data_IF_033658521372
#
_entry.id   IF_033658521372
#
_cell.length_a   1.000
_cell.length_b   1.000
_cell.length_c   1.000
_cell.angle_alpha   90.00
_cell.angle_beta   90.00
_cell.angle_gamma   90.00
#
_symmetry.space_group_name_H-M   'P 1'
#
loop_
_entity.id
_entity.type
_entity.pdbx_description
1 polymer ?
#
# COMPACT_ATOMS: atom_id res chain seq x y z
N UNK A 1 -10.32 -4.17 18.93
CA UNK A 1 -10.45 -3.66 17.50
C UNK A 1 -10.42 -4.93 16.80
N UNK A 2 -11.39 -4.77 15.78
CA UNK A 2 -10.94 -6.27 14.53
C UNK A 2 -10.59 -5.06 13.31
N UNK A 3 -9.18 -6.28 13.13
CA UNK A 3 -8.66 -5.22 11.63
C UNK A 3 -8.83 -7.12 10.89
N UNK A 4 -9.40 -6.73 9.52
CA UNK A 4 -8.64 -7.77 8.27
C UNK A 4 -7.46 -7.11 7.62
N UNK A 5 -6.65 -8.42 7.45
CA UNK A 5 -6.10 -8.05 6.34
C UNK A 5 -6.17 -8.95 4.81
N UNK A 6 -6.09 -7.86 3.96
CA UNK A 6 -6.52 -8.51 2.62
C UNK A 6 -5.88 -8.45 1.68
N UNK A 7 -4.96 -9.70 1.77
CA UNK A 7 -3.50 -10.04 0.40
C UNK A 7 -4.08 -10.06 -0.58
N UNK A 8 -4.39 -9.19 -1.61
CA UNK A 8 -4.83 -9.21 -2.95
C UNK A 8 -4.17 -9.49 -4.16
N UNK A 9 -4.58 -11.27 -4.31
CA UNK A 9 -3.75 -11.73 -5.00
C UNK A 9 -4.56 -12.39 -6.30
N UNK A 10 -3.62 -12.44 -7.41
CA UNK A 10 -3.92 -12.81 -8.61
C UNK A 10 -3.31 -13.28 -9.77
N UNK A 11 -1.99 -13.70 -9.57
CA UNK A 11 -0.87 -14.14 -10.50
C UNK A 11 -0.10 -15.08 -10.24
N UNK A 12 1.03 -15.21 -8.88
CA UNK A 12 2.43 -15.68 -8.54
C UNK A 12 1.61 -16.09 -7.13
N UNK A 13 1.54 -17.80 -7.54
CA UNK A 13 1.08 -18.16 -6.21
C UNK A 13 2.07 -18.70 -5.16
N UNK A 14 3.32 -18.86 -5.95
CA UNK A 14 4.55 -18.84 -4.77
C UNK A 14 4.54 -17.53 -3.93
N UNK A 15 4.65 -15.89 -4.90
CA UNK A 15 4.09 -14.50 -4.37
C UNK A 15 3.48 -14.56 -3.16
N UNK A 16 1.85 -15.05 -3.59
CA UNK A 16 1.01 -15.00 -2.51
C UNK A 16 0.85 -15.52 -1.75
N UNK A 17 1.52 -16.81 -1.28
CA UNK A 17 1.63 -17.77 -0.07
C UNK A 17 2.27 -17.22 0.53
N UNK A 18 3.83 -16.42 0.10
CA UNK A 18 4.50 -15.70 1.00
C UNK A 18 4.22 -14.39 1.54
N UNK A 19 2.77 -13.51 0.66
CA UNK A 19 2.45 -12.51 1.14
C UNK A 19 1.39 -12.99 2.09
N UNK A 20 0.85 -13.96 2.33
CA UNK A 20 -0.55 -14.75 3.32
C UNK A 20 0.71 -15.25 4.44
N UNK A 21 1.31 -15.60 4.49
CA UNK A 21 2.42 -16.12 5.32
C UNK A 21 3.46 -14.84 6.11
N UNK A 22 3.81 -14.28 5.66
CA UNK A 22 4.45 -12.88 6.06
C UNK A 22 3.21 -12.31 7.21
N UNK A 23 1.98 -12.09 7.02
CA UNK A 23 1.13 -11.78 7.51
C UNK A 23 0.46 -12.71 8.91
N UNK A 24 0.21 -14.15 8.97
CA UNK A 24 -0.11 -14.73 9.58
C UNK A 24 1.05 -15.15 11.03
N UNK A 25 2.54 -14.38 10.46
CA UNK A 25 3.78 -14.48 11.19
C UNK A 25 4.00 -13.21 11.68
N UNK A 26 3.20 -12.02 11.52
CA UNK A 26 2.95 -10.92 12.47
C UNK A 26 2.93 -11.45 13.84
N UNK A 27 4.19 -10.72 14.95
CA UNK A 27 4.19 -10.46 16.29
C UNK A 27 2.55 -10.08 17.38
N UNK A 28 2.12 -11.06 18.01
CA UNK A 28 1.04 -10.46 18.80
C UNK A 28 1.31 -9.63 18.94
N UNK A 29 -0.39 -8.86 18.71
CA UNK A 29 -0.89 -7.57 19.31
C UNK A 29 -1.76 -8.08 20.84
N UNK A 30 -2.17 -6.56 21.64
CA UNK A 30 -2.66 -6.94 22.66
C UNK A 30 -4.21 -6.26 22.32
N UNK A 31 -4.33 -5.04 21.89
CA UNK A 31 -5.50 -4.30 21.20
C UNK A 31 -6.09 -4.70 20.51
N UNK A 32 -5.59 -5.11 19.52
CA UNK A 32 -6.18 -5.09 17.85
C UNK A 32 -5.87 -6.81 17.56
N UNK A 33 -7.04 -7.31 16.88
CA UNK A 33 -7.30 -8.55 16.66
C UNK A 33 -7.22 -8.73 14.99
N UNK A 34 -5.93 -8.81 15.12
CA UNK A 34 -5.94 -9.59 13.26
C UNK A 34 -6.10 -10.60 12.72
N UNK A 35 -7.11 -10.80 11.55
CA UNK A 35 -8.01 -12.06 10.96
C UNK A 35 -6.99 -11.58 9.33
N UNK A 36 -6.58 -12.59 8.65
CA UNK A 36 -6.46 -12.27 7.39
C UNK A 36 -7.29 -13.31 6.46
N UNK A 37 -7.70 -12.65 5.64
CA UNK A 37 -9.30 -12.90 4.49
C UNK A 37 -8.17 -12.91 2.83
N UNK A 38 -7.48 -13.70 2.40
CA UNK A 38 -7.06 -13.79 0.88
C UNK A 38 -7.85 -13.17 0.05
N UNK A 39 -8.07 -12.24 -0.72
CA UNK A 39 -9.03 -12.03 -2.07
C UNK A 39 -8.19 -12.00 -3.55
N UNK A 40 -9.01 -12.93 -4.14
CA UNK A 40 -8.53 -13.84 -5.39
C UNK A 40 -9.23 -12.96 -6.31
N UNK A 41 -8.34 -12.38 -6.96
CA UNK A 41 -8.93 -11.41 -8.31
C UNK A 41 -7.89 -11.84 -9.38
N UNK A 42 -8.58 -12.82 -9.97
CA UNK A 42 -7.68 -13.32 -11.30
C UNK A 42 -9.06 -13.31 -12.48
N UNK A 43 -8.08 -13.27 -13.41
CA UNK A 43 -8.40 -14.01 -14.90
C UNK A 43 -7.91 -15.48 -15.32
N UNK A 44 -7.02 -15.93 -14.56
CA UNK A 44 -6.61 -17.05 -14.17
C UNK A 44 -7.00 -18.27 -13.73
N UNK A 45 -7.53 -19.43 -14.42
CA UNK A 45 -8.18 -20.27 -13.56
C UNK A 45 -7.32 -21.24 -12.78
N UNK A 46 -6.44 -21.38 -13.54
CA UNK A 46 -4.86 -22.21 -12.92
C UNK A 46 -4.54 -21.52 -11.11
N UNK A 47 -4.62 -20.19 -11.53
CA UNK A 47 -3.91 -19.63 -10.78
C UNK A 47 -5.18 -20.06 -9.44
N UNK A 48 -6.37 -19.44 -9.83
CA UNK A 48 -7.68 -19.38 -8.74
C UNK A 48 -7.46 -20.83 -8.01
N UNK A 49 -7.40 -21.98 -9.19
CA UNK A 49 -7.50 -23.35 -8.44
C UNK A 49 -6.23 -23.61 -8.11
N UNK A 50 -5.52 -23.75 -8.17
CA UNK A 50 -4.10 -23.82 -7.17
C UNK A 50 -3.87 -22.71 -5.88
N UNK A 51 -3.80 -21.67 -5.68
CA UNK A 51 -4.29 -21.19 -4.62
C UNK A 51 -5.52 -21.19 -3.50
N UNK A 52 -6.27 -21.29 -4.33
CA UNK A 52 -7.70 -21.97 -3.73
C UNK A 52 -7.34 -23.41 -2.55
N UNK A 53 -6.80 -24.51 -3.38
CA UNK A 53 -6.47 -25.53 -2.94
C UNK A 53 -4.85 -25.57 -1.66
N UNK A 54 -4.22 -24.69 -2.07
CA UNK A 54 -3.15 -23.84 -1.08
C UNK A 54 -4.15 -23.41 0.25
N UNK A 55 -5.10 -22.17 -0.05
CA UNK A 55 -5.62 -21.95 1.06
C UNK A 55 -6.69 -23.02 2.29
N UNK A 56 -7.46 -23.97 1.44
CA UNK A 56 -8.07 -24.99 1.67
C UNK A 56 -7.24 -25.93 2.76
N UNK A 57 -5.95 -26.22 1.95
CA UNK A 57 -4.95 -27.11 3.10
C UNK A 57 -4.22 -26.56 4.38
N UNK A 58 -4.31 -25.49 4.19
CA UNK A 58 -3.76 -24.67 5.41
C UNK A 58 -4.58 -23.30 6.27
N UNK A 59 -6.31 -23.84 5.72
CA UNK A 59 -7.11 -23.20 6.52
C UNK A 59 -7.38 -21.82 6.68
N UNK A 60 -6.55 -21.11 4.98
CA UNK A 60 -6.45 -20.11 5.18
C UNK A 60 -8.04 -19.60 4.75
N UNK A 61 -8.87 -18.36 5.28
CA UNK A 61 -9.91 -17.71 5.08
C UNK A 61 -9.68 -16.91 3.12
N UNK A 62 -10.50 -16.87 2.21
CA UNK A 62 -10.36 -16.43 1.06
C UNK A 62 -11.96 -15.86 0.52
N UNK A 63 -11.88 -15.01 -0.23
CA UNK A 63 -12.84 -14.40 -1.41
C UNK A 63 -12.34 -14.90 -2.52
N UNK A 64 -13.03 -15.33 -3.55
CA UNK A 64 -13.00 -15.60 -4.81
C UNK A 64 -13.66 -14.07 -5.48
N UNK A 65 -13.41 -12.87 -6.16
CA UNK A 65 -13.84 -12.07 -7.00
C UNK A 65 -14.32 -12.07 -8.28
N UNK A 66 -15.10 -11.45 -8.87
CA UNK A 66 -15.07 -11.11 -10.25
C UNK A 66 -13.62 -9.95 -10.90
N UNK A 67 -12.98 -10.71 -11.13
CA UNK A 67 -11.70 -9.45 -11.73
C UNK A 67 -11.86 -9.09 -13.23
N UNK A 68 -11.30 -7.56 -13.17
CA UNK A 68 -11.48 -7.01 -14.46
C UNK A 68 -9.91 -6.90 -15.23
N UNK A 69 -8.82 -7.44 -14.37
CA UNK A 69 -7.47 -7.67 -14.59
C UNK A 69 -6.92 -5.82 -14.14
N UNK A 70 -7.35 -5.56 -13.26
CA UNK A 70 -7.32 -3.89 -13.05
C UNK A 70 -6.62 -3.63 -11.88
N UNK A 71 -5.34 -3.79 -11.19
CA UNK A 71 -5.00 -3.46 -9.68
C UNK A 71 -6.23 -2.18 -9.20
N UNK A 72 -7.16 -1.20 -9.87
CA UNK A 72 -7.81 -0.41 -8.98
C UNK A 72 -9.44 -1.27 -8.81
N UNK A 73 -9.57 -2.15 -9.95
CA UNK A 73 -11.02 -3.63 -9.60
C UNK A 73 -10.96 -4.08 -8.79
N UNK A 74 -9.54 -4.29 -8.60
CA UNK A 74 -8.97 -5.56 -7.66
C UNK A 74 -9.29 -5.13 -6.30
N UNK A 75 -8.34 -3.69 -5.89
CA UNK A 75 -8.56 -3.27 -4.58
C UNK A 75 -9.89 -2.58 -3.98
N UNK A 76 -11.40 -2.33 -5.15
CA UNK A 76 -12.23 -2.16 -4.68
C UNK A 76 -12.76 -3.38 -4.19
N UNK A 77 -12.67 -4.82 -4.46
CA UNK A 77 -13.06 -5.84 -4.17
C UNK A 77 -12.89 -6.20 -2.96
N UNK A 78 -11.70 -5.41 -2.58
CA UNK A 78 -11.04 -5.64 -1.09
C UNK A 78 -12.10 -4.79 -0.37
N UNK A 79 -12.41 -3.27 -0.54
CA UNK A 79 -12.98 -2.12 -0.15
C UNK A 79 -14.88 -2.91 0.27
N UNK A 80 -15.48 -3.39 -1.11
CA UNK A 80 -16.65 -3.97 -1.07
C UNK A 80 -16.32 -5.06 -0.12
N UNK A 81 -15.65 -6.14 -0.42
CA UNK A 81 -15.66 -7.04 0.84
C UNK A 81 -15.83 -6.71 2.35
N UNK A 82 -14.46 -5.37 2.48
CA UNK A 82 -14.44 -4.54 4.17
C UNK A 82 -16.28 -4.33 4.33
N UNK A 83 -16.87 -3.17 3.55
CA UNK A 83 -17.92 -2.87 3.56
C UNK A 83 -18.75 -3.75 4.16
N UNK A 84 -18.75 -4.88 3.64
CA UNK A 84 -20.19 -6.47 3.99
C UNK A 84 -19.68 -6.63 5.20
N UNK A 85 -18.22 -6.93 5.11
CA UNK A 85 -17.71 -7.51 7.03
C UNK A 85 -18.29 -6.76 8.26
N UNK A 86 -17.65 -7.60 9.02
CA UNK A 86 -17.50 -6.81 10.15
C UNK A 86 -16.94 -6.62 11.28
N UNK A 87 -16.01 -6.39 10.37
CA UNK A 87 -14.15 -5.81 10.83
C UNK A 87 -14.57 -4.53 11.11
N UNK A 88 -13.48 -3.95 12.23
CA UNK A 88 -13.57 -2.06 12.54
C UNK A 88 -12.92 -1.64 11.31
N UNK A 89 -11.68 -2.25 11.07
CA UNK A 89 -10.79 -1.55 10.09
C UNK A 89 -10.07 -2.60 9.11
N UNK A 90 -8.95 -2.04 8.27
CA UNK A 90 -9.01 -3.01 6.75
C UNK A 90 -7.22 -2.95 6.51
N UNK A 91 -6.33 -3.63 6.49
CA UNK A 91 -5.39 -3.35 6.14
C UNK A 91 -5.20 -4.24 4.80
N UNK A 92 -4.94 -3.49 3.55
CA UNK A 92 -4.56 -4.05 2.53
C UNK A 92 -2.94 -4.32 1.87
N UNK A 93 -2.92 -5.59 1.17
CA UNK A 93 -1.41 -5.61 1.15
C UNK A 93 -1.45 -6.39 -0.44
N UNK A 94 -0.71 -5.79 -1.47
CA UNK A 94 -0.88 -6.35 -2.72
C UNK A 94 0.15 -7.63 -2.76
N UNK A 95 -0.56 -8.50 -3.46
CA UNK A 95 -0.36 -10.02 -3.42
C UNK A 95 0.95 -10.63 -3.59
N UNK A 96 2.12 -9.71 -4.00
CA UNK A 96 3.40 -10.18 -3.86
C UNK A 96 4.71 -8.99 -2.63
N UNK A 97 3.70 -8.63 -2.19
CA UNK A 97 4.42 -7.43 -1.15
C UNK A 97 4.64 -8.03 0.61
N UNK A 98 4.81 -7.81 1.17
CA UNK A 98 5.05 -8.53 2.72
C UNK A 98 4.98 -7.97 3.76
N UNK A 99 4.56 -8.56 4.82
CA UNK A 99 4.56 -7.54 6.18
C UNK A 99 5.72 -7.93 6.68
N UNK A 100 6.53 -7.22 7.63
CA UNK A 100 7.25 -7.35 8.40
C UNK A 100 6.52 -8.18 10.00
N UNK A 101 7.62 -8.97 10.60
CA UNK A 101 6.63 -9.48 11.62
C UNK A 101 6.49 -8.43 13.02
N UNK A 102 7.08 -7.26 12.50
CA UNK A 102 6.63 -6.05 13.76
C UNK A 102 5.00 -4.96 12.78
N UNK A 103 4.60 -5.58 11.80
CA UNK A 103 3.67 -4.76 11.23
C UNK A 103 2.62 -4.22 11.70
N UNK A 104 2.22 -5.47 12.74
CA UNK A 104 1.10 -5.71 13.27
C UNK A 104 0.94 -4.50 14.70
N UNK A 105 2.04 -4.71 15.34
CA UNK A 105 2.46 -3.66 16.71
C UNK A 105 2.79 -2.15 16.36
N UNK A 106 3.07 -1.87 14.86
CA UNK A 106 3.09 -0.20 14.71
C UNK A 106 2.08 0.25 14.06
N UNK A 107 0.76 -0.67 13.30
CA UNK A 107 -0.93 -0.73 12.93
C UNK A 107 -1.55 -0.95 14.08
N UNK A 108 -1.21 -1.21 15.12
CA UNK A 108 -1.98 -1.38 17.08
C UNK A 108 -1.43 0.27 17.70
N UNK A 109 -0.04 0.22 17.41
CA UNK A 109 0.77 1.32 18.16
C UNK A 109 0.00 2.54 18.04
N UNK A 110 -0.57 2.56 16.50
CA UNK A 110 -1.01 4.05 15.85
C UNK A 110 -2.24 4.36 16.10
N UNK A 111 -3.11 3.16 15.86
CA UNK A 111 -4.53 2.99 16.04
C UNK A 111 -4.90 3.59 17.78
N UNK A 112 -3.98 3.36 18.70
CA UNK A 112 -3.97 3.50 19.77
C UNK A 112 -3.83 5.13 19.91
N UNK A 113 -3.04 5.59 19.78
CA UNK A 113 -2.20 6.93 19.62
C UNK A 113 -3.57 8.31 19.05
N UNK A 114 -4.05 7.49 17.92
CA UNK A 114 -5.31 7.94 16.77
C UNK A 114 -6.06 7.33 16.23
N UNK A 115 -7.38 6.95 17.19
CA UNK A 115 -8.55 6.17 16.98
C UNK A 115 -9.49 6.60 16.02
N UNK A 116 -8.79 7.80 15.29
CA UNK A 116 -9.58 8.61 14.59
C UNK A 116 -9.14 8.25 13.24
N UNK A 117 -8.23 7.41 12.88
CA UNK A 117 -7.66 7.59 11.62
C UNK A 117 -8.53 6.55 10.56
N UNK A 118 -8.31 7.52 9.16
CA UNK A 118 -9.06 6.81 8.37
C UNK A 118 -8.31 6.12 7.51
N UNK A 119 -7.34 6.79 7.17
CA UNK A 119 -6.32 6.10 5.82
C UNK A 119 -5.00 6.55 6.85
N UNK A 120 -4.12 5.41 6.89
CA UNK A 120 -2.85 5.57 7.15
C UNK A 120 -2.40 4.98 5.78
N UNK A 121 -1.00 5.55 5.96
CA UNK A 121 -0.12 5.30 4.74
C UNK A 121 1.41 5.08 5.42
N UNK A 122 2.35 4.00 5.07
CA UNK A 122 3.27 4.14 5.75
C UNK A 122 4.97 4.11 4.84
N UNK A 123 5.32 4.70 5.03
CA UNK A 123 6.78 5.33 4.41
C UNK A 123 7.93 5.20 4.91
N UNK A 124 9.19 4.82 4.75
CA UNK A 124 9.55 4.46 3.49
C UNK A 124 9.05 2.99 3.94
N UNK A 125 8.85 2.74 2.63
CA UNK A 125 8.58 1.27 2.39
C UNK A 125 10.23 0.59 1.84
N UNK A 126 10.89 -0.81 2.83
CA UNK A 126 12.27 -1.41 2.36
C UNK A 126 11.52 -1.94 0.83
N UNK A 127 12.67 -2.67 0.02
CA UNK A 127 11.99 -2.60 -1.69
C UNK A 127 12.95 -3.80 -2.11
N UNK A 128 12.60 -4.62 -3.07
CA UNK A 128 13.32 -5.25 -3.84
C UNK A 128 12.81 -4.96 -5.47
N UNK A 129 13.83 -4.93 -6.83
CA UNK A 129 13.26 -4.46 -7.74
C UNK A 129 14.23 -4.80 -8.78
N UNK A 130 13.38 -5.06 -10.03
CA UNK A 130 14.77 -5.41 -11.11
C UNK A 130 15.51 -4.54 -11.84
N UNK A 131 15.10 -3.37 -11.44
CA UNK A 131 15.95 -2.03 -12.03
C UNK A 131 17.22 -1.80 -11.47
N UNK A 132 17.13 -2.28 -10.09
CA UNK A 132 18.58 -2.33 -9.09
C UNK A 132 19.26 -3.60 -9.42
N UNK A 133 19.16 -4.07 -9.98
CA UNK A 133 19.87 -5.65 -10.66
C UNK A 133 19.72 -6.91 -9.20
N UNK A 134 18.40 -6.56 -8.84
CA UNK A 134 17.93 -7.35 -7.72
C UNK A 134 18.76 -7.40 -6.31
N UNK A 135 18.98 -5.56 -6.16
CA UNK A 135 19.69 -5.17 -4.90
C UNK A 135 18.23 -5.12 -4.17
N UNK A 136 18.18 -5.39 -3.01
CA UNK A 136 17.25 -5.29 -1.55
C UNK A 136 17.63 -3.36 -1.14
N UNK A 137 16.92 -2.61 -1.32
CA UNK A 137 16.81 -1.44 -1.14
C UNK A 137 16.19 -1.30 0.20
N UNK A 138 16.97 -1.16 1.68
CA UNK A 138 16.46 -1.09 3.04
C UNK A 138 16.25 0.43 2.97
N UNK A 139 15.21 1.03 3.66
CA UNK A 139 15.01 2.24 4.27
C UNK A 139 15.43 2.40 5.18
N UNK A 140 17.07 2.61 5.87
CA UNK A 140 17.44 2.30 7.02
C UNK A 140 17.31 4.02 8.16
N UNK A 141 16.97 4.60 7.09
CA UNK A 141 16.58 6.47 7.87
C UNK A 141 15.44 6.21 7.70
N UNK A 142 14.70 7.13 8.42
CA UNK A 142 13.25 7.99 7.78
C UNK A 142 14.27 9.29 6.91
N UNK A 143 14.30 8.82 5.53
CA UNK A 143 15.02 9.96 4.42
C UNK A 143 13.45 10.70 4.76
N UNK A 144 12.95 11.35 5.73
CA UNK A 144 12.43 12.53 5.21
C UNK A 144 13.31 13.28 3.99
N UNK A 145 12.88 13.43 3.29
CA UNK A 145 13.97 13.96 1.83
C UNK A 145 14.36 15.19 2.35
N UNK A 146 15.94 15.11 2.15
CA UNK A 146 16.34 16.67 2.71
C UNK A 146 16.32 17.48 1.47
N UNK A 147 15.04 17.91 1.11
CA UNK A 147 15.52 19.00 -0.29
C UNK A 147 16.05 20.07 0.41
N UNK A 148 17.18 20.97 1.04
CA UNK A 148 18.49 21.37 1.41
C UNK A 148 17.68 21.31 2.80
N UNK A 149 17.84 22.55 3.60
CA UNK A 149 17.78 22.21 4.67
C UNK A 149 16.08 22.13 5.15
N UNK A 150 15.20 21.56 4.75
CA UNK A 150 14.04 21.21 4.75
C UNK A 150 13.64 19.98 5.10
N UNK A 151 12.99 19.71 6.08
CA UNK A 151 12.98 17.86 6.07
C UNK A 151 11.40 17.71 5.81
N UNK A 152 11.16 17.74 4.55
CA UNK A 152 9.89 17.12 4.39
C UNK A 152 9.64 15.64 4.62
N UNK A 153 8.47 15.12 4.87
CA UNK A 153 7.90 14.27 4.97
C UNK A 153 7.58 13.80 3.64
N UNK A 154 8.51 13.62 2.62
CA UNK A 154 8.71 12.65 1.46
C UNK A 154 8.65 14.05 0.11
N UNK A 155 8.54 13.60 -0.74
CA UNK A 155 8.96 14.81 -2.05
C UNK A 155 7.73 14.97 -2.39
N UNK A 156 6.62 15.26 -1.61
CA UNK A 156 5.27 15.57 -2.18
C UNK A 156 5.22 16.95 -1.30
N UNK A 157 5.89 18.05 -1.80
CA UNK A 157 5.71 19.17 -1.58
C UNK A 157 5.13 20.15 -2.63
N UNK A 158 3.65 20.47 -2.47
CA UNK A 158 3.36 21.13 -3.62
C UNK A 158 3.43 22.59 -3.50
N UNK A 159 4.55 22.96 -4.41
CA UNK A 159 4.61 24.63 -4.59
C UNK A 159 5.09 24.51 -5.71
N UNK A 160 5.59 25.68 -6.44
CA UNK A 160 6.02 26.33 -7.53
C UNK A 160 6.89 25.06 -8.19
N UNK A 161 7.78 24.34 -7.29
CA UNK A 161 8.48 23.33 -7.57
C UNK A 161 7.65 21.54 -7.76
N UNK A 162 6.46 21.70 -7.72
CA UNK A 162 5.49 20.46 -7.68
C UNK A 162 4.83 20.50 -9.46
N UNK A 163 4.89 21.64 -9.45
CA UNK A 163 4.65 21.74 -10.93
C UNK A 163 5.67 20.84 -11.92
N UNK A 164 6.42 20.66 -11.39
CA UNK A 164 7.81 20.10 -11.65
C UNK A 164 7.63 18.63 -11.61
N UNK A 165 6.83 18.05 -10.39
CA UNK A 165 6.42 16.58 -10.05
C UNK A 165 5.85 16.18 -10.50
N UNK A 166 4.48 16.58 -11.40
CA UNK A 166 3.97 15.79 -12.94
C UNK A 166 4.56 16.02 -13.83
N UNK A 167 5.74 17.11 -13.95
CA UNK A 167 6.69 17.04 -15.53
C UNK A 167 7.65 16.16 -15.30
N UNK A 168 8.03 15.99 -13.78
CA UNK A 168 9.61 15.59 -13.71
C UNK A 168 9.29 14.04 -13.26
N UNK A 169 9.13 13.08 -13.60
CA UNK A 169 8.64 11.78 -13.70
C UNK A 169 9.29 11.03 -12.43
N UNK A 170 10.70 11.36 -11.94
CA UNK A 170 11.56 11.26 -11.00
C UNK A 170 10.84 10.88 -9.63
N UNK A 171 9.74 12.03 -9.41
CA UNK A 171 9.34 12.57 -8.16
C UNK A 171 8.20 11.72 -7.62
N UNK A 172 6.92 12.11 -8.80
CA UNK A 172 5.84 11.25 -8.57
C UNK A 172 6.00 9.80 -8.32
N UNK A 173 6.41 9.54 -7.03
CA UNK A 173 6.29 8.22 -6.44
C UNK A 173 5.01 8.10 -5.44
N UNK A 174 4.87 6.83 -5.34
CA UNK A 174 3.18 7.06 -4.45
C UNK A 174 3.64 7.25 -2.84
N UNK A 175 3.16 7.82 -1.72
CA UNK A 175 3.39 8.18 -0.50
C UNK A 175 3.68 6.87 -0.28
N UNK A 176 3.39 5.90 -0.15
CA UNK A 176 3.60 5.05 0.38
C UNK A 176 2.71 3.02 0.13
N UNK A 177 3.27 2.42 1.00
CA UNK A 177 2.49 1.61 1.40
C UNK A 177 0.65 1.65 1.80
N UNK A 178 -0.47 1.76 1.39
CA UNK A 178 -1.50 1.88 2.14
C UNK A 178 -1.96 1.01 2.97
N UNK A 179 -1.73 1.35 4.63
CA UNK A 179 -1.56 0.16 5.16
C UNK A 179 -2.67 0.07 5.91
N UNK A 180 -3.35 0.88 6.68
CA UNK A 180 -4.87 0.90 7.35
C UNK A 180 -5.96 1.30 6.86
N UNK A 181 -6.92 1.54 6.26
CA UNK A 181 -8.57 1.69 6.36
C UNK A 181 -9.35 2.13 7.00
N UNK A 182 -10.32 2.72 7.03
CA UNK A 182 -11.47 2.95 8.38
C UNK A 182 -13.10 2.41 7.64
N UNK A 183 -13.67 1.80 8.03
CA UNK A 183 -14.86 1.61 7.47
C UNK A 183 -15.58 2.99 6.89
N UNK A 184 -15.36 4.03 7.53
CA UNK A 184 -15.91 5.73 7.03
C UNK A 184 -14.85 5.76 5.64
N UNK A 185 -13.52 5.41 5.59
CA UNK A 185 -13.11 5.65 4.38
C UNK A 185 -13.48 4.80 3.01
N UNK A 186 -13.58 3.42 3.78
CA UNK A 186 -13.90 2.22 2.41
C UNK A 186 -15.89 2.46 1.93
N UNK A 187 -16.54 3.36 3.05
CA UNK A 187 -17.67 3.92 2.69
C UNK A 187 -17.80 5.56 1.49
N UNK A 188 -16.54 5.97 1.88
CA UNK A 188 -16.62 7.20 0.99
C UNK A 188 -15.76 7.35 -0.38
N UNK A 189 -14.72 6.19 -0.19
CA UNK A 189 -14.13 6.52 -1.47
C UNK A 189 -13.57 5.10 -2.34
N UNK A 190 -13.32 5.14 -3.40
CA UNK A 190 -12.82 3.83 -4.33
C UNK A 190 -12.04 4.21 -4.93
N UNK A 191 -11.28 3.69 -5.60
CA UNK A 191 -10.09 3.43 -6.86
C UNK A 191 -10.61 3.98 -8.09
N UNK A 192 -10.43 4.83 -8.43
CA UNK A 192 -10.67 4.77 -10.05
C UNK A 192 -10.26 3.35 -11.37
N UNK A 193 -10.98 2.85 -11.63
CA UNK A 193 -10.81 1.61 -12.06
C UNK A 193 -10.64 2.01 -13.96
N UNK A 194 -11.10 3.07 -13.83
CA UNK A 194 -10.56 4.08 -15.68
C UNK A 194 -8.61 4.10 -15.40
N UNK A 195 -8.28 4.32 -14.26
CA UNK A 195 -6.93 4.70 -14.00
C UNK A 195 -6.19 3.19 -14.14
N UNK A 196 -5.40 2.93 -15.29
CA UNK A 196 -4.70 1.90 -14.87
C UNK A 196 -3.20 2.13 -14.07
N UNK A 197 -2.28 3.10 -13.87
CA UNK A 197 -1.04 3.48 -13.36
C UNK A 197 -1.69 4.69 -12.19
N UNK A 198 -0.83 4.54 -10.84
CA UNK A 198 -1.25 5.59 -10.24
C UNK A 198 -2.69 6.16 -9.85
N UNK A 199 -3.00 4.82 -9.33
CA UNK A 199 -4.71 4.63 -9.14
C UNK A 199 -4.46 4.75 -7.80
N UNK A 200 -3.47 4.76 -6.48
CA UNK A 200 -3.23 4.80 -5.30
C UNK A 200 -2.95 6.04 -5.13
N UNK A 201 -1.92 6.81 -6.25
CA UNK A 201 -1.50 8.87 -6.21
C UNK A 201 -3.01 8.99 -6.02
N UNK A 202 -4.00 8.81 -7.29
CA UNK A 202 -4.97 9.72 -7.75
C UNK A 202 -6.13 9.24 -5.91
N UNK A 203 -6.07 8.37 -5.48
CA UNK A 203 -7.00 7.74 -4.50
C UNK A 203 -6.29 8.87 -3.40
N UNK A 204 -5.09 8.60 -3.36
CA UNK A 204 -4.16 10.05 -2.05
C UNK A 204 -4.45 10.92 -1.90
N UNK A 205 -4.83 11.54 -3.38
CA UNK A 205 -5.14 13.08 -3.77
C UNK A 205 -6.76 13.60 -3.44
N UNK A 206 -7.50 12.38 -3.59
CA UNK A 206 -9.33 12.46 -3.09
C UNK A 206 -9.13 12.34 -1.67
N UNK A 207 -8.61 11.47 -1.11
CA UNK A 207 -8.19 11.19 0.16
C UNK A 207 -7.65 12.65 0.96
N UNK A 208 -6.74 13.40 0.71
CA UNK A 208 -6.04 14.44 0.64
C UNK A 208 -7.30 15.75 0.88
N UNK A 209 -7.80 15.76 0.06
CA UNK A 209 -9.02 16.98 -0.54
C UNK A 209 -10.00 16.82 0.84
N UNK A 210 -10.57 15.44 1.11
CA UNK A 210 -11.14 15.05 2.25
C UNK A 210 -10.60 15.28 3.37
N UNK A 211 -9.50 15.12 3.64
CA UNK A 211 -8.76 15.76 4.67
C UNK A 211 -8.77 17.25 5.55
N UNK A 212 -8.34 17.69 4.14
CA UNK A 212 -8.17 19.75 4.19
C UNK A 212 -9.74 19.79 4.34
N UNK A 213 -10.88 19.15 3.61
CA UNK A 213 -12.49 19.50 3.92
C UNK A 213 -12.72 19.10 5.72
N UNK A 214 -12.00 18.26 6.44
CA UNK A 214 -12.39 17.72 7.64
C UNK A 214 -13.24 16.52 7.56
N UNK A 215 -13.38 16.09 6.35
CA UNK A 215 -14.15 14.87 6.02
C UNK A 215 -13.62 13.14 6.33
N UNK A 216 -12.28 13.24 6.72
CA UNK A 216 -11.09 11.97 6.88
C UNK A 216 -10.45 12.73 7.46
N UNK A 217 -9.99 11.72 8.23
CA UNK A 217 -8.56 11.21 8.79
C UNK A 217 -7.39 10.75 8.45
N UNK A 218 -6.26 11.47 7.82
CA UNK A 218 -5.51 10.92 7.24
C UNK A 218 -4.34 11.03 7.59
N UNK A 219 -3.51 9.86 7.33
CA UNK A 219 -2.38 10.09 8.13
C UNK A 219 -1.06 9.56 7.40
N UNK A 220 0.31 10.19 7.38
CA UNK A 220 1.65 9.29 7.09
C UNK A 220 1.95 8.81 8.25
N UNK A 221 2.98 7.87 8.32
CA UNK A 221 3.86 7.20 9.23
C UNK A 221 5.07 6.92 8.93
N UNK A 222 6.00 7.02 9.22
CA UNK A 222 7.37 6.62 9.30
C UNK A 222 8.18 4.95 9.57
N UNK A 223 7.36 4.68 10.07
CA UNK A 223 7.35 2.87 10.38
C UNK A 223 8.09 2.30 9.10
N UNK A 224 9.28 2.42 9.37
CA UNK A 224 9.94 1.69 8.08
C UNK A 224 9.98 0.04 8.09
N UNK A 225 9.44 -0.27 8.92
CA UNK A 225 9.60 -1.64 9.71
C UNK A 225 7.81 -2.79 9.54
N UNK A 226 7.20 -1.68 8.65
CA UNK A 226 5.65 -2.52 8.58
C UNK A 226 5.48 -2.99 7.62
N UNK A 227 5.98 -3.19 5.98
CA UNK A 227 5.97 -3.53 4.41
C UNK A 227 7.32 -3.82 3.87
N UNK A 228 6.98 -4.48 3.26
CA UNK A 228 8.56 -4.64 1.92
C UNK A 228 7.79 -4.99 0.97
N UNK A 229 8.08 -4.04 -0.01
CA UNK A 229 7.73 -4.20 -1.40
C UNK A 229 8.61 -5.41 -2.56
N UNK A 230 7.58 -6.03 -2.91
CA UNK A 230 8.81 -7.59 -3.60
C UNK A 230 8.34 -6.60 -5.00
N UNK A 231 9.06 -5.73 -5.92
CA UNK A 231 8.66 -5.40 -7.17
C UNK A 231 9.59 -6.20 -8.65
N UNK A 232 9.74 -7.51 -7.85
CA UNK A 232 10.39 -8.27 -8.83
C UNK A 232 9.45 -9.25 -9.77
N UNK A 233 10.05 -10.20 -11.29
CA UNK A 233 9.39 -10.84 -11.74
C UNK A 233 8.93 -9.96 -13.17
N UNK A 234 8.69 -11.37 -14.49
CA UNK A 234 8.03 -10.36 -15.50
C UNK A 234 6.52 -9.91 -15.40
N UNK A 235 5.71 -10.25 -14.67
CA UNK A 235 4.68 -10.40 -14.37
C UNK A 235 4.07 -9.02 -13.24
N UNK A 236 5.37 -8.05 -13.04
CA UNK A 236 5.06 -6.89 -12.49
C UNK A 236 4.02 -5.54 -13.70
N UNK A 237 3.21 -5.71 -13.31
CA UNK A 237 2.05 -4.67 -13.94
C UNK A 237 2.25 -3.55 -14.64
N UNK A 238 3.09 -2.90 -13.35
CA UNK A 238 3.98 -1.52 -13.96
C UNK A 238 5.03 -1.64 -14.82
N UNK A 239 5.65 -2.13 -14.87
CA UNK A 239 6.76 -2.76 -16.09
C UNK A 239 6.05 -2.92 -17.30
N UNK A 240 5.46 -3.85 -17.50
CA UNK A 240 4.68 -4.09 -18.74
C UNK A 240 3.86 -2.55 -19.01
N UNK A 241 2.97 -2.05 -18.54
CA UNK A 241 2.70 -0.94 -18.88
C UNK A 241 3.05 0.33 -19.01
N UNK A 242 4.38 0.47 -18.51
CA UNK A 242 5.47 1.91 -18.55
C UNK A 242 6.12 1.27 -20.02
N UNK A 243 6.15 0.33 -20.57
CA UNK A 243 6.69 -0.01 -21.93
C UNK A 243 5.63 0.60 -23.02
N UNK A 244 4.15 0.31 -22.54
CA UNK A 244 3.03 0.49 -23.96
C UNK A 244 2.95 1.75 -23.83
N UNK A 245 2.39 2.21 -22.85
CA UNK A 245 1.44 3.28 -22.70
C UNK A 245 1.56 4.72 -21.40
N UNK A 246 2.50 4.24 -20.79
CA UNK A 246 3.30 4.75 -19.71
C UNK A 246 2.75 6.64 -19.81
N UNK A 247 3.19 7.43 -20.46
CA UNK A 247 2.96 8.70 -20.64
C UNK A 247 1.32 9.20 -20.60
N UNK A 248 0.42 8.51 -21.46
CA UNK A 248 -1.27 8.71 -21.41
C UNK A 248 -1.74 8.65 -20.10
N UNK A 249 -1.01 7.20 -19.21
CA UNK A 249 -1.65 7.02 -18.00
C UNK A 249 -1.23 8.08 -17.30
N UNK A 250 -0.31 8.62 -17.11
CA UNK A 250 0.59 10.00 -16.56
C UNK A 250 -0.27 11.15 -16.59
N UNK A 251 -0.56 11.25 -18.01
CA UNK A 251 -1.15 12.79 -18.62
C UNK A 251 -2.45 12.71 -17.92
N UNK A 252 -2.88 11.45 -17.90
CA UNK A 252 -4.60 11.42 -17.20
C UNK A 252 -5.02 11.59 -16.04
N UNK A 253 -3.54 11.04 -15.61
CA UNK A 253 -3.76 11.29 -13.81
C UNK A 253 -3.66 12.64 -13.68
N UNK A 254 -2.71 12.91 -14.53
CA UNK A 254 -2.31 14.38 -13.45
C UNK A 254 -3.59 15.42 -14.35
N UNK A 255 -3.92 15.16 -15.18
CA UNK A 255 -5.79 15.83 -15.36
C UNK A 255 -6.81 15.84 -14.66
N UNK A 256 -6.84 14.18 -13.84
CA UNK A 256 -7.75 14.05 -13.01
C UNK A 256 -7.17 14.76 -11.39
N UNK A 257 -6.05 14.51 -10.90
CA UNK A 257 -5.81 15.32 -10.18
C UNK A 257 -5.78 16.96 -9.51
N UNK A 258 -5.72 17.26 -11.34
CA UNK A 258 -5.85 19.41 -11.28
C UNK A 258 -7.59 19.39 -10.97
N UNK A 259 -8.86 18.24 -11.41
CA UNK A 259 -9.74 18.35 -11.34
C UNK A 259 -10.27 18.27 -10.03
N UNK A 260 -9.90 17.68 -9.30
CA UNK A 260 -9.84 17.44 -7.68
C UNK A 260 -9.22 18.63 -6.51
N UNK A 261 -8.29 18.93 -7.09
CA UNK A 261 -7.45 20.17 -6.11
C UNK A 261 -6.51 21.20 -7.07
N UNK A 262 -6.54 22.02 -6.10
CA UNK A 262 -5.62 22.97 -7.08
C UNK A 262 -4.04 22.54 -6.58
N UNK A 263 -3.06 21.93 -7.75
CA UNK A 263 -2.06 21.86 -6.87
C UNK A 263 -1.07 22.85 -6.42
N UNK A 264 -1.26 24.11 -7.17
CA UNK A 264 -0.28 25.30 -5.82
C UNK A 264 -1.01 25.16 -5.15
N UNK A 265 -1.98 25.07 -3.95
CA UNK A 265 -2.26 25.23 -2.26
C UNK A 265 -2.93 23.95 -2.21
N UNK A 266 -2.67 22.70 -2.61
CA UNK A 266 -2.61 21.67 -1.79
C UNK A 266 -1.63 21.20 -1.43
N UNK A 267 -1.10 20.76 -0.10
CA UNK A 267 -0.17 20.02 0.15
C UNK A 267 -0.07 18.73 0.96
N UNK A 268 0.49 17.89 0.52
CA UNK A 268 0.76 16.47 1.46
C UNK A 268 1.69 16.62 2.73
N UNK A 269 2.44 17.94 2.82
CA UNK A 269 2.74 18.43 3.76
C UNK A 269 2.05 18.84 5.26
N UNK A 270 0.55 18.80 4.84
CA UNK A 270 -0.35 19.34 5.85
C UNK A 270 -0.42 18.12 6.27
N UNK A 271 -0.80 16.71 5.91
CA UNK A 271 -0.95 16.04 6.55
C UNK A 271 -0.18 15.51 8.07
N UNK A 272 -0.70 15.05 9.10
CA UNK A 272 -0.87 14.94 10.14
C UNK A 272 0.66 13.69 10.11
N UNK A 273 1.81 13.90 10.91
CA UNK A 273 3.00 12.80 10.13
C UNK A 273 3.58 12.39 12.13
N UNK A 274 3.49 11.00 11.47
CA UNK A 274 4.04 10.01 12.87
C UNK A 274 5.55 9.43 12.94
N UNK A 275 6.09 9.59 13.66
CA UNK A 275 7.75 9.12 13.74
C UNK A 275 7.77 7.99 14.47
N UNK A 276 7.38 7.00 14.32
CA UNK A 276 7.64 5.66 15.07
C UNK A 276 8.96 5.35 15.70
N UNK A 277 9.13 4.58 16.70
CA UNK A 277 10.01 3.57 17.19
C UNK A 277 10.06 2.40 16.30
N UNK A 278 10.87 2.55 15.44
CA UNK A 278 11.93 1.14 15.00
C UNK A 278 11.82 0.18 16.00
N UNK A 279 10.79 -1.17 15.49
CA UNK A 279 11.03 -2.05 16.63
C UNK A 279 11.93 -3.45 15.85
N UNK A 280 11.82 -3.28 14.33
CA UNK A 280 12.27 -4.12 13.85
C UNK A 280 13.78 -3.70 12.97
N UNK A 281 14.90 -4.14 13.84
CA UNK A 281 16.67 -3.27 13.18
C UNK A 281 16.87 -3.92 11.99
N UNK A 282 17.41 -2.82 11.49
CA UNK A 282 18.17 -3.28 10.37
C UNK A 282 19.00 -4.40 9.65
N UNK A 283 19.89 -5.07 10.82
CA UNK A 283 20.22 -6.42 10.65
C UNK A 283 19.39 -7.66 10.58
N UNK A 284 18.05 -7.39 11.26
CA UNK A 284 16.62 -8.26 11.58
C UNK A 284 16.15 -8.23 10.04
N UNK A 285 15.82 -7.02 9.27
CA UNK A 285 15.15 -7.12 8.22
C UNK A 285 16.10 -7.92 7.32
N UNK A 286 17.31 -7.72 6.86
CA UNK A 286 18.48 -8.28 6.39
C UNK A 286 18.13 -9.99 6.42
N UNK A 287 18.24 -10.08 7.78
CA UNK A 287 18.04 -11.96 8.03
C UNK A 287 16.53 -12.05 7.42
N UNK A 288 15.49 -11.27 7.84
CA UNK A 288 14.18 -12.16 7.34
C UNK A 288 13.67 -11.90 6.31
N UNK A 289 14.33 -10.72 5.43
CA UNK A 289 13.95 -10.76 3.32
C UNK A 289 15.07 -11.86 3.23
N UNK A 290 16.03 -12.13 3.53
CA UNK A 290 17.28 -13.60 3.03
C UNK A 290 16.04 -14.69 3.18
N UNK A 291 15.09 -15.07 4.59
CA UNK A 291 14.40 -16.39 4.43
C UNK A 291 13.43 -15.86 3.73
N UNK A 292 12.49 -14.74 3.23
CA UNK A 292 11.62 -14.80 2.18
C UNK A 292 11.47 -15.03 0.78
N UNK A 293 12.93 -14.29 0.59
CA UNK A 293 12.85 -13.65 -1.07
C UNK A 293 14.04 -14.66 -1.73
N UNK A 294 14.75 -15.16 -1.26
CA UNK A 294 16.02 -15.79 -1.23
C UNK A 294 16.20 -17.07 -1.76
N UNK A 295 14.95 -18.03 -1.26
CA UNK A 295 14.94 -19.27 -0.90
C UNK A 295 14.30 -19.99 -2.15
#
# INVERSE_FOLDING_TARGET
VKVVVCPLVSRDVPKAIRAVNSIRNMMPTTEVEFSVVAIINSLNSAFISEFRQWCDQESVQYKITPSKGTPAAGKNQCLKFFRESQYDGMCMVDGDDLYYPSAGLQIERHLKHHPGTDLLIVKPSDQINNYSNNSVQIADKVHACCWGDNIFPLPYTYGPAQHDMFTNRGAAHNLGGHVFYSRKFAETLEYDEDQLLGEDLLLEFQALKLHQEGKLCFWLSFASDVQFLDRTGETNIQAVKNETDGEMYYNRLVEKVKSILDPARSSFNELPVEFPKIIFGHAEKIAWIAQQVIV
#
